data_IF_880796696353
#
_entry.id   IF_880796696353
#
_cell.length_a   1.000
_cell.length_b   1.000
_cell.length_c   1.000
_cell.angle_alpha   90.00
_cell.angle_beta   90.00
_cell.angle_gamma   90.00
#
_symmetry.space_group_name_H-M   'P 1'
#
loop_
_entity.id
_entity.type
_entity.pdbx_description
1 polymer ?
#
# COMPACT_ATOMS: atom_id res chain seq x y z
N UNK A 1 -4.39 -5.25 -0.13
CA UNK A 1 -3.88 -3.56 -0.17
C UNK A 1 -2.61 -3.64 -1.73
N UNK A 2 -1.90 -4.42 -1.82
CA UNK A 2 -1.15 -4.76 -2.76
C UNK A 2 -1.39 -4.49 -4.11
N UNK A 3 -2.60 -5.14 -4.75
CA UNK A 3 -3.11 -4.60 -5.83
C UNK A 3 -3.90 -3.30 -5.92
N UNK A 4 -4.38 -2.72 -5.02
CA UNK A 4 -4.60 -1.44 -4.86
C UNK A 4 -3.20 -0.33 -4.96
N UNK A 5 -2.25 -0.61 -4.47
CA UNK A 5 -1.00 0.01 -4.63
C UNK A 5 -0.31 -0.15 -5.69
N UNK A 6 -0.24 -1.46 -6.55
CA UNK A 6 0.34 -1.37 -7.78
C UNK A 6 -0.85 -1.13 -8.87
N UNK A 7 -1.99 -0.97 -8.95
CA UNK A 7 -2.79 -0.02 -10.21
C UNK A 7 -2.79 1.43 -9.59
N UNK A 8 -2.47 1.78 -8.40
CA UNK A 8 -3.17 3.56 -7.49
C UNK A 8 -4.13 3.66 -7.42
N UNK A 9 -5.01 2.65 -6.89
CA UNK A 9 -6.32 2.74 -6.37
C UNK A 9 -6.32 3.08 -4.99
N UNK A 10 -6.38 4.23 -4.41
CA UNK A 10 -5.79 5.37 -3.23
C UNK A 10 -6.85 5.27 -2.43
N UNK A 11 -8.32 5.25 -3.46
CA UNK A 11 -9.67 5.11 -2.68
C UNK A 11 -9.67 3.65 -1.63
N UNK A 12 -9.50 2.82 -2.60
CA UNK A 12 -9.16 1.20 -2.53
C UNK A 12 -8.68 1.43 -1.04
N UNK A 13 -7.55 1.67 -0.91
CA UNK A 13 -6.11 1.53 -0.51
C UNK A 13 -6.53 2.16 0.92
N UNK A 14 -7.30 3.45 1.09
CA UNK A 14 -7.50 4.36 2.23
C UNK A 14 -8.71 3.24 2.85
N UNK A 15 -9.63 2.97 2.40
CA UNK A 15 -10.71 1.71 2.71
C UNK A 15 -10.00 0.26 3.06
N UNK A 16 -9.21 -0.21 2.67
CA UNK A 16 -8.74 -1.05 2.88
C UNK A 16 -7.81 -0.73 4.30
N UNK A 17 -6.80 0.56 4.54
CA UNK A 17 -6.36 0.92 5.45
C UNK A 17 -7.39 0.61 6.77
N UNK A 18 -8.63 1.67 6.64
CA UNK A 18 -9.62 2.04 7.67
C UNK A 18 -9.96 0.59 7.97
N UNK A 19 -10.14 -0.61 7.41
CA UNK A 19 -10.64 -2.07 7.78
C UNK A 19 -9.54 -2.31 9.11
N UNK A 20 -8.54 -2.35 9.21
CA UNK A 20 -7.81 -2.41 9.72
C UNK A 20 -7.39 -3.69 9.95
N UNK A 21 -8.17 -4.52 8.76
CA UNK A 21 -8.33 -6.38 8.56
C UNK A 21 -6.50 -6.44 7.23
N UNK A 22 -5.94 -5.75 7.24
CA UNK A 22 -5.03 -5.62 5.82
C UNK A 22 -3.81 -5.30 6.71
N UNK A 23 -2.36 -6.42 6.34
CA UNK A 23 -1.29 -5.77 6.54
C UNK A 23 -1.06 -4.84 5.90
N UNK A 24 -0.29 -3.94 5.87
CA UNK A 24 0.51 -3.15 5.29
C UNK A 24 2.44 -2.98 4.15
N UNK A 25 2.73 -4.52 5.62
CA UNK A 25 4.18 -4.72 5.28
C UNK A 25 3.97 -6.25 4.72
N UNK A 26 2.75 -6.49 3.91
CA UNK A 26 2.65 -7.87 3.42
C UNK A 26 3.34 -7.84 2.30
N UNK A 27 4.60 -8.86 2.35
CA UNK A 27 5.30 -9.32 1.28
C UNK A 27 4.78 -9.92 0.78
N UNK A 28 4.95 -10.19 -1.03
CA UNK A 28 4.54 -10.77 -2.04
C UNK A 28 5.73 -11.65 -2.23
N UNK A 29 5.69 -12.83 -3.09
CA UNK A 29 6.16 -13.87 -2.88
C UNK A 29 8.33 -13.21 -3.35
N UNK A 30 7.94 -12.22 -4.21
CA UNK A 30 9.60 -11.55 -4.44
C UNK A 30 9.33 -10.97 -3.72
N UNK A 31 9.30 -10.87 -2.35
CA UNK A 31 9.29 -9.90 -1.34
C UNK A 31 9.35 -8.33 -1.25
N UNK A 32 7.99 -7.77 -2.27
CA UNK A 32 7.85 -7.26 -2.66
C UNK A 32 6.24 -6.08 -1.80
N UNK A 33 6.39 -5.18 -0.65
CA UNK A 33 5.51 -4.59 -0.12
C UNK A 33 4.65 -3.98 -1.19
N UNK A 34 3.39 -3.61 -0.54
CA UNK A 34 2.50 -2.52 -0.84
C UNK A 34 3.47 -1.20 -1.82
N UNK A 35 4.04 -0.64 -0.50
CA UNK A 35 4.95 0.33 -1.11
C UNK A 35 5.89 0.47 -2.01
N UNK A 36 6.42 -0.92 -2.08
CA UNK A 36 7.21 -0.86 -3.24
C UNK A 36 6.82 -1.01 -4.74
N UNK A 37 5.70 -1.42 -4.48
CA UNK A 37 4.28 -1.50 -5.87
C UNK A 37 4.23 -0.03 -6.18
N UNK A 38 3.80 0.50 -4.81
CA UNK A 38 3.24 2.25 -5.45
C UNK A 38 4.22 2.81 -5.56
N UNK A 39 5.49 2.79 -5.29
CA UNK A 39 6.60 3.57 -5.58
C UNK A 39 7.17 3.28 -6.42
N UNK A 40 7.21 1.66 -7.16
CA UNK A 40 7.69 1.28 -8.82
C UNK A 40 6.96 1.85 -9.76
N UNK A 41 5.41 1.73 -9.37
CA UNK A 41 4.78 2.51 -10.37
C UNK A 41 4.13 4.26 -10.44
N UNK A 42 5.32 5.05 -9.38
CA UNK A 42 4.83 6.47 -9.47
C UNK A 42 3.71 6.34 -8.81
N UNK A 43 3.18 5.60 -8.24
CA UNK A 43 1.42 6.14 -7.74
C UNK A 43 1.57 6.84 -6.18
N UNK A 44 1.70 8.09 -6.07
CA UNK A 44 2.63 9.21 -4.59
C UNK A 44 1.38 9.24 -3.75
N UNK A 45 -0.17 9.23 -4.63
CA UNK A 45 -1.34 8.95 -3.62
C UNK A 45 -1.09 7.57 -2.26
N UNK A 46 -1.02 6.93 -2.99
CA UNK A 46 -0.66 5.39 -2.51
C UNK A 46 -0.11 5.33 -1.41
N UNK A 47 1.27 5.74 -1.90
CA UNK A 47 2.16 5.96 -1.22
C UNK A 47 2.05 6.99 0.17
N UNK A 48 1.77 8.38 0.09
CA UNK A 48 1.78 9.22 0.99
C UNK A 48 0.06 8.52 1.98
N UNK A 49 -0.51 7.83 1.81
CA UNK A 49 -1.64 6.78 2.69
C UNK A 49 -0.67 6.09 3.01
N UNK A 50 0.01 5.04 2.50
CA UNK A 50 0.70 4.36 3.24
C UNK A 50 1.82 4.74 4.47
N UNK A 51 2.48 5.61 3.60
CA UNK A 51 3.39 6.14 4.75
C UNK A 51 2.82 6.57 6.28
N UNK A 52 1.81 7.77 5.76
CA UNK A 52 0.50 8.01 6.63
C UNK A 52 0.04 7.18 7.85
N UNK A 53 0.23 5.65 7.40
CA UNK A 53 -0.90 4.79 8.27
C UNK A 53 0.22 4.15 9.21
N UNK A 54 1.34 5.13 9.78
CA UNK A 54 1.76 4.53 10.86
C UNK A 54 2.61 3.30 11.00
N UNK A 55 2.95 2.53 9.72
CA UNK A 55 3.38 1.26 10.32
C UNK A 55 4.60 0.85 8.92
N UNK A 56 5.48 2.09 9.23
CA UNK A 56 6.57 2.29 8.36
C UNK A 56 7.72 1.96 9.83
N UNK A 57 8.25 0.73 9.65
CA UNK A 57 9.74 0.23 10.65
C UNK A 57 10.06 -0.61 9.47
#
# INVERSE_FOLDING_TARGET
>A
LTGAAENGHDAVAKLLLVSGRVDVDSRSNDGWTPLSWAAENSHDAVIKLLLGSGKVD
#
